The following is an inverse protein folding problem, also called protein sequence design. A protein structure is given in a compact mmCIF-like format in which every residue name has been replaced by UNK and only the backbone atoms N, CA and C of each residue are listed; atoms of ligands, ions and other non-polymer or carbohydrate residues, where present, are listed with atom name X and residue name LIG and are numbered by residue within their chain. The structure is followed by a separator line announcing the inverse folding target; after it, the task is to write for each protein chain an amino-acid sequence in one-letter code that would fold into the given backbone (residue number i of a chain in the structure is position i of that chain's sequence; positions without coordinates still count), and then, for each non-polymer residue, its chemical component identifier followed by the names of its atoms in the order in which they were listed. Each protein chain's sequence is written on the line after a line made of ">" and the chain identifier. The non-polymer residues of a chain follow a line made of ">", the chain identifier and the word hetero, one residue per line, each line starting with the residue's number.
data_IF_632457587683
#
_entry.id   IF_632457587683
#
_cell.length_a   1.000
_cell.length_b   1.000
_cell.length_c   1.000
_cell.angle_alpha   90.00
_cell.angle_beta   90.00
_cell.angle_gamma   90.00
#
_symmetry.space_group_name_H-M   'P 1'
#
loop_
_entity.id
_entity.type
_entity.pdbx_description
1 polymer ?
#
# COMPACT_ATOMS: atom_id res chain seq x y z
N UNK A 1 13.37 -0.61 29.53
CA UNK A 1 13.00 -1.18 28.01
C UNK A 1 13.61 0.08 27.08
N UNK A 2 14.11 -1.00 25.64
CA UNK A 2 14.94 -0.36 24.84
C UNK A 2 13.67 0.51 23.99
N UNK A 3 13.88 1.62 23.47
CA UNK A 3 12.54 2.67 23.00
C UNK A 3 13.50 3.15 21.37
N UNK A 4 12.46 1.91 20.53
CA UNK A 4 12.32 2.38 18.81
C UNK A 4 12.61 3.78 18.41
N UNK A 5 13.29 4.07 17.54
CA UNK A 5 13.70 5.31 17.46
C UNK A 5 12.64 5.16 16.01
N UNK A 6 11.58 6.63 16.29
CA UNK A 6 10.24 7.08 15.45
C UNK A 6 10.87 7.82 13.99
N UNK A 7 12.41 8.46 14.12
CA UNK A 7 13.16 9.30 13.55
C UNK A 7 13.52 8.21 12.16
N UNK A 8 13.18 8.51 10.84
CA UNK A 8 13.84 7.25 9.72
C UNK A 8 14.72 8.26 8.26
N UNK A 9 16.04 8.43 8.28
CA UNK A 9 16.59 9.06 7.78
C UNK A 9 16.23 8.08 6.26
N UNK A 10 15.49 8.18 5.43
CA UNK A 10 15.36 7.66 3.79
C UNK A 10 15.03 8.83 2.57
N UNK A 11 16.30 8.56 1.74
CA UNK A 11 16.26 9.40 0.53
C UNK A 11 14.85 9.11 -0.21
N UNK A 12 15.00 10.06 -0.98
CA UNK A 12 13.63 10.02 -2.00
C UNK A 12 13.48 8.67 -3.10
N UNK A 13 14.73 8.26 -3.00
CA UNK A 13 15.08 6.92 -4.03
C UNK A 13 14.75 5.81 -3.12
N UNK A 14 15.01 5.94 -1.92
CA UNK A 14 14.57 4.04 -0.72
C UNK A 14 12.98 5.19 -0.86
N UNK A 15 12.60 5.98 -0.16
CA UNK A 15 11.10 6.09 -0.67
C UNK A 15 10.39 5.61 -1.98
N UNK A 16 11.30 5.50 -3.32
CA UNK A 16 10.33 5.59 -4.66
C UNK A 16 10.68 3.95 -4.70
N UNK A 17 11.69 2.81 -4.07
CA UNK A 17 12.04 1.53 -3.82
C UNK A 17 11.26 1.08 -2.93
N UNK A 18 10.85 1.69 -1.86
CA UNK A 18 9.79 0.96 -1.00
C UNK A 18 7.86 0.93 -1.36
N UNK A 19 7.88 1.90 -2.05
CA UNK A 19 6.74 2.15 -2.84
C UNK A 19 6.45 1.34 -3.52
N UNK A 20 7.37 0.93 -4.62
CA UNK A 20 7.55 0.02 -6.05
C UNK A 20 7.45 -1.37 -5.20
N UNK A 21 7.96 -1.90 -3.79
CA UNK A 21 8.08 -3.43 -3.02
C UNK A 21 6.41 -2.93 -2.73
N UNK A 22 6.04 -2.18 -2.53
CA UNK A 22 4.63 -2.15 -1.85
C UNK A 22 3.49 -2.08 -3.18
N UNK A 23 3.77 -1.96 -4.16
CA UNK A 23 2.76 -1.86 -5.31
C UNK A 23 3.19 -2.92 -5.74
N UNK A 24 3.84 -3.78 -5.71
CA UNK A 24 4.19 -4.96 -6.33
C UNK A 24 3.84 -6.55 -5.33
N UNK A 25 3.59 -6.44 -3.55
CA UNK A 25 3.29 -6.74 -2.81
C UNK A 25 1.56 -6.55 -3.21
N UNK A 26 0.72 -5.58 -3.49
CA UNK A 26 -0.31 -5.60 -3.59
C UNK A 26 -0.81 -6.48 -4.79
N UNK A 27 -0.26 -6.29 -5.98
CA UNK A 27 -0.34 -7.37 -7.17
C UNK A 27 -0.49 -8.55 -6.88
N UNK A 28 0.63 -8.98 -5.83
CA UNK A 28 1.27 -10.59 -5.57
C UNK A 28 -0.29 -10.94 -4.60
N UNK A 29 -0.97 -10.17 -3.87
CA UNK A 29 -2.03 -10.60 -2.59
C UNK A 29 -3.29 -10.18 -3.71
N UNK A 30 -3.75 -9.60 -4.86
CA UNK A 30 -4.64 -9.67 -5.35
C UNK A 30 -4.73 -10.86 -6.03
N UNK A 31 -3.72 -11.16 -6.77
CA UNK A 31 -3.49 -12.73 -7.81
C UNK A 31 -3.87 -13.80 -6.53
N UNK A 32 -3.19 -13.62 -5.38
CA UNK A 32 -3.52 -14.59 -4.00
C UNK A 32 -5.16 -15.04 -3.91
N UNK A 33 -5.51 -13.58 -3.83
CA UNK A 33 -6.76 -13.14 -3.92
C UNK A 33 -8.04 -13.81 -4.53
N UNK A 34 -7.63 -13.71 -6.16
CA UNK A 34 -8.13 -14.68 -7.03
C UNK A 34 -7.78 -16.07 -7.28
N UNK A 35 -6.95 -16.22 -6.61
CA UNK A 35 -6.59 -18.11 -6.90
C UNK A 35 -7.28 -18.60 -5.53
N UNK A 36 -7.99 -17.45 -5.15
CA UNK A 36 -9.08 -18.65 -3.89
C UNK A 36 -10.64 -18.08 -4.09
N UNK A 37 -10.92 -17.29 -5.30
CA UNK A 37 -12.18 -17.36 -5.85
C UNK A 37 -13.40 -18.65 -5.52
N UNK A 38 -12.75 -19.65 -5.45
CA UNK A 38 -13.29 -20.74 -5.63
C UNK A 38 -14.36 -20.89 -4.05
N UNK A 39 -15.57 -21.36 -4.38
CA UNK A 39 -16.71 -21.04 -2.71
C UNK A 39 -16.61 -22.04 -2.10
N UNK A 40 -15.01 -22.58 -1.77
CA UNK A 40 -14.87 -23.34 -0.65
C UNK A 40 -14.95 -22.74 0.59
N UNK A 41 -15.43 -23.29 1.58
CA UNK A 41 -15.84 -22.79 3.00
C UNK A 41 -14.21 -22.61 3.79
N UNK A 42 -13.09 -23.95 3.34
CA UNK A 42 -12.03 -23.58 4.20
C UNK A 42 -11.30 -22.51 3.37
N UNK A 43 -11.17 -21.97 2.98
CA UNK A 43 -10.66 -20.74 1.80
C UNK A 43 -10.89 -19.36 2.41
N UNK A 44 -12.28 -19.29 3.04
CA UNK A 44 -12.58 -18.47 3.78
C UNK A 44 -11.67 -17.28 4.86
N UNK A 45 -11.08 -18.41 6.03
CA UNK A 45 -9.93 -17.67 6.56
C UNK A 45 -8.73 -16.96 6.12
N UNK A 46 -8.57 -17.77 4.98
CA UNK A 46 -7.36 -17.42 4.23
C UNK A 46 -7.71 -15.94 2.97
N UNK A 47 -8.80 -16.01 2.52
CA UNK A 47 -9.21 -14.86 2.34
C UNK A 47 -9.52 -13.76 3.18
N UNK A 48 -9.87 -14.31 4.08
CA UNK A 48 -10.04 -12.28 5.08
C UNK A 48 -8.39 -12.25 5.99
N UNK A 49 -7.28 -13.18 5.51
CA UNK A 49 -6.28 -12.65 5.68
C UNK A 49 -5.75 -11.88 5.21
N UNK A 50 -5.86 -12.38 3.37
CA UNK A 50 -5.18 -11.66 2.34
C UNK A 50 -5.73 -10.33 2.37
N UNK A 51 -7.31 -10.12 2.46
CA UNK A 51 -7.95 -8.62 3.07
C UNK A 51 -7.02 -7.48 3.54
N UNK A 52 -7.07 -8.32 4.85
CA UNK A 52 -6.34 -7.77 5.75
C UNK A 52 -5.27 -6.74 5.67
N UNK A 53 -4.06 -7.76 5.15
CA UNK A 53 -3.10 -7.89 4.28
C UNK A 53 -3.00 -6.40 3.20
N UNK A 54 -3.92 -6.57 2.34
CA UNK A 54 -4.11 -5.81 1.15
C UNK A 54 -4.63 -4.14 2.25
N UNK A 55 -5.30 -4.44 2.89
CA UNK A 55 -5.64 -2.89 3.60
C UNK A 55 -4.71 -2.30 4.25
N UNK A 56 -3.68 -2.89 4.68
CA UNK A 56 -2.58 -2.48 5.39
C UNK A 56 -1.73 -2.12 4.85
N UNK A 57 -1.04 -2.38 3.40
CA UNK A 57 -0.66 -2.04 2.59
C UNK A 57 -0.59 -0.68 1.76
N UNK A 58 -2.28 -0.51 1.81
CA UNK A 58 -2.78 0.39 0.43
C UNK A 58 -2.93 1.49 1.61
N UNK A 59 -3.17 1.57 2.83
CA UNK A 59 -2.82 2.39 4.19
C UNK A 59 -1.69 2.67 4.30
N UNK A 60 -0.41 2.13 4.04
CA UNK A 60 0.53 2.76 4.22
C UNK A 60 0.88 3.07 2.72
N UNK A 61 0.68 2.78 1.96
CA UNK A 61 0.88 3.41 0.52
C UNK A 61 0.25 5.40 0.53
N UNK A 62 -1.09 4.93 0.95
CA UNK A 62 -1.56 6.07 1.26
C UNK A 62 -0.60 7.22 2.08
N UNK A 63 -0.07 6.60 3.15
CA UNK A 63 0.58 7.49 4.18
C UNK A 63 1.96 7.95 3.83
N UNK A 64 3.06 7.04 2.48
CA UNK A 64 3.47 7.80 1.94
C UNK A 64 3.58 8.70 0.80
N UNK A 65 2.17 8.45 0.36
CA UNK A 65 1.78 9.43 -0.72
C UNK A 65 1.15 10.90 -0.16
N UNK A 66 0.74 10.66 0.87
CA UNK A 66 0.47 12.07 1.55
C UNK A 66 1.89 12.84 1.90
N UNK A 67 3.17 12.43 2.56
CA UNK A 67 4.24 13.10 2.65
C UNK A 67 4.58 13.78 1.21
N UNK A 68 4.03 13.26 0.07
CA UNK A 68 4.53 14.31 -1.17
C UNK A 68 4.51 15.45 -1.64
N UNK A 69 4.78 16.37 -2.16
CA UNK A 69 4.92 17.67 -2.58
C UNK A 69 4.26 17.67 -4.09
N UNK A 70 3.16 17.79 -4.35
CA UNK A 70 2.32 18.16 -5.70
C UNK A 70 2.45 19.06 -6.32
N UNK A 71 3.38 19.43 -7.01
CA UNK A 71 3.31 20.45 -7.90
C UNK A 71 1.66 21.25 -8.78
N UNK A 72 0.77 21.76 -8.48
CA UNK A 72 -0.01 22.20 -9.02
C UNK A 72 0.21 23.33 -9.99
N UNK A 73 -0.32 23.51 -11.15
CA UNK A 73 -0.97 24.96 -12.30
C UNK A 73 -1.62 25.34 -11.62
N UNK A 74 -1.44 26.83 -11.24
CA UNK A 74 -2.59 27.55 -10.65
C UNK A 74 -3.77 27.93 -11.31
N UNK A 75 -3.69 27.84 -12.73
CA UNK A 75 -4.30 28.19 -13.75
C UNK A 75 -5.69 27.40 -14.48
N UNK A 76 -5.21 25.86 -14.03
CA UNK A 76 -6.72 24.81 -14.61
C UNK A 76 -7.20 24.77 -13.57
N UNK A 77 -8.42 24.05 -14.26
CA UNK A 77 -10.10 23.43 -13.21
C UNK A 77 -9.30 22.09 -12.58
N UNK A 78 -9.66 22.22 -11.09
CA UNK A 78 -9.10 21.15 -9.98
C UNK A 78 -9.97 19.61 -10.98
N UNK A 79 -9.64 18.70 -11.27
CA UNK A 79 -10.36 17.50 -11.85
C UNK A 79 -9.71 16.05 -10.95
N UNK A 80 -10.36 15.62 -9.52
CA UNK A 80 -10.13 13.85 -9.43
C UNK A 80 -11.17 13.11 -9.94
N UNK A 81 -10.55 11.72 -9.67
CA UNK A 81 -11.27 10.84 -10.35
C UNK A 81 -10.88 10.21 -8.55
#
# INVERSE_FOLDING_TARGET
>A
MPRYNKNFELSIHDVDLIEEALRARGRELGRMRLALSDENPADLQSVSVIEADQRENEELLGRLHNQKVFYRPGTTPYVSG
#
